data_IF_570467033340
#
_entry.id   IF_570467033340
#
_cell.length_a   1.000
_cell.length_b   1.000
_cell.length_c   1.000
_cell.angle_alpha   90.00
_cell.angle_beta   90.00
_cell.angle_gamma   90.00
#
_symmetry.space_group_name_H-M   'P 1'
#
loop_
_entity.id
_entity.type
_entity.pdbx_description
1 polymer ?
#
# COMPACT_ATOMS: atom_id res chain seq x y z
N UNK A 1 8.56 24.29 25.48
CA UNK A 1 6.68 23.76 24.52
C UNK A 1 6.28 23.38 25.57
N UNK A 2 5.37 23.85 26.42
CA UNK A 2 4.21 23.40 27.35
C UNK A 2 4.14 24.74 28.67
N UNK A 3 4.72 25.74 28.59
CA UNK A 3 4.66 26.68 29.25
C UNK A 3 3.18 27.54 29.17
N UNK A 4 2.61 27.66 28.13
CA UNK A 4 1.35 27.78 28.05
C UNK A 4 0.40 27.21 27.61
N UNK A 5 -0.24 26.48 28.94
CA UNK A 5 -1.41 25.49 28.67
C UNK A 5 -2.93 26.11 29.41
N UNK A 6 -3.73 25.53 28.43
CA UNK A 6 -4.90 26.55 29.02
C UNK A 6 -5.12 25.90 30.30
N UNK A 7 -5.07 26.68 31.61
CA UNK A 7 -5.21 26.39 32.76
C UNK A 7 -6.81 26.08 33.30
N UNK A 8 -7.82 26.49 32.41
CA UNK A 8 -9.43 26.53 32.26
C UNK A 8 -9.96 24.94 32.06
N UNK A 9 -10.71 24.32 32.25
CA UNK A 9 -10.99 23.31 32.27
C UNK A 9 -12.09 23.30 30.20
N UNK A 10 -12.43 24.34 29.77
CA UNK A 10 -13.21 24.38 28.68
C UNK A 10 -11.97 24.69 27.52
N UNK A 11 -10.84 25.96 28.43
CA UNK A 11 -9.95 25.95 27.52
C UNK A 11 -8.74 24.30 26.93
N UNK A 12 -9.00 23.53 28.27
CA UNK A 12 -8.07 22.50 27.88
C UNK A 12 -9.30 21.14 27.30
N UNK A 13 -10.30 21.68 27.03
CA UNK A 13 -11.30 20.92 26.31
C UNK A 13 -11.09 21.20 24.53
N UNK A 14 -10.95 22.60 24.09
CA UNK A 14 -10.66 23.18 23.04
C UNK A 14 -9.02 22.63 22.76
N UNK A 15 -8.53 22.66 23.19
CA UNK A 15 -7.25 22.53 23.14
C UNK A 15 -6.79 21.24 22.68
N UNK A 16 -7.25 20.01 23.26
CA UNK A 16 -7.49 18.45 22.83
C UNK A 16 -8.53 18.28 21.29
N UNK A 17 -9.13 19.18 21.80
CA UNK A 17 -9.70 19.08 19.86
C UNK A 17 -9.20 18.97 19.19
N UNK A 18 -8.59 20.94 19.25
CA UNK A 18 -7.57 20.94 17.91
C UNK A 18 -6.10 20.21 17.64
N UNK A 19 -5.72 19.33 18.35
CA UNK A 19 -4.36 18.18 18.68
C UNK A 19 -5.27 17.48 17.34
N UNK A 20 -6.34 16.60 18.01
CA UNK A 20 -6.42 15.93 17.33
C UNK A 20 -6.84 16.12 15.55
N UNK A 21 -8.03 17.49 15.56
CA UNK A 21 -7.75 17.90 14.25
C UNK A 21 -6.24 17.81 13.68
N UNK A 22 -5.45 18.53 14.38
CA UNK A 22 -4.77 18.46 13.77
C UNK A 22 -3.82 17.32 13.50
N UNK A 23 -3.56 16.58 13.91
CA UNK A 23 -2.95 15.27 13.16
C UNK A 23 -3.79 14.66 12.71
N UNK A 24 -5.74 14.78 12.45
CA UNK A 24 -6.02 13.76 11.79
C UNK A 24 -5.70 14.92 10.32
N UNK A 25 -5.46 16.37 10.54
CA UNK A 25 -5.62 17.00 8.86
C UNK A 25 -4.02 16.56 8.37
N UNK A 26 -3.14 16.10 9.07
CA UNK A 26 -1.80 15.43 8.63
C UNK A 26 -2.09 14.19 8.11
N UNK A 27 -2.56 13.43 8.89
CA UNK A 27 -3.06 11.66 8.76
C UNK A 27 -3.75 11.36 7.24
N UNK A 28 -4.66 12.40 6.61
CA UNK A 28 -5.63 12.14 5.73
C UNK A 28 -4.82 12.10 4.65
N UNK A 29 -4.36 13.25 4.03
CA UNK A 29 -3.82 13.25 2.58
C UNK A 29 -2.11 12.68 2.39
N UNK A 30 -1.22 11.88 4.27
CA UNK A 30 -0.44 11.15 3.94
C UNK A 30 -0.96 9.36 3.69
N UNK A 31 -2.24 9.25 4.51
CA UNK A 31 -3.17 8.62 4.03
C UNK A 31 -3.47 7.96 2.48
N UNK A 32 -4.13 9.29 1.58
CA UNK A 32 -4.48 8.97 0.35
C UNK A 32 -3.09 8.30 -0.46
N UNK A 33 -2.01 9.05 -0.18
CA UNK A 33 -0.87 9.15 -1.05
C UNK A 33 -0.26 8.14 -0.94
N UNK A 34 -0.10 7.40 0.41
CA UNK A 34 0.34 5.85 0.80
C UNK A 34 -0.33 4.90 0.25
N UNK A 35 -2.12 5.13 0.01
CA UNK A 35 -3.16 4.09 -0.51
C UNK A 35 -2.52 4.39 -1.69
N UNK A 36 -2.23 5.61 -2.48
CA UNK A 36 -2.21 5.36 -4.03
C UNK A 36 -0.71 4.77 -4.15
N UNK A 37 0.14 5.14 -3.55
CA UNK A 37 1.93 4.11 -3.44
C UNK A 37 1.59 2.88 -3.13
N UNK A 38 0.83 2.37 -2.55
CA UNK A 38 0.82 0.67 -2.10
C UNK A 38 -0.08 -0.12 -3.20
N UNK A 39 -1.40 0.82 -3.62
CA UNK A 39 -1.96 0.43 -4.86
C UNK A 39 -0.85 0.08 -6.43
N UNK A 40 -0.06 1.23 -6.58
CA UNK A 40 1.30 1.16 -7.73
C UNK A 40 2.07 0.11 -7.07
N UNK A 41 2.20 -0.44 -6.23
CA UNK A 41 3.38 -1.23 -5.60
C UNK A 41 2.75 -2.59 -6.24
N UNK A 42 1.78 -3.04 -5.85
CA UNK A 42 0.90 -4.11 -6.04
C UNK A 42 1.05 -4.37 -7.70
N UNK A 43 2.07 -4.62 -8.28
CA UNK A 43 2.01 -5.17 -9.92
C UNK A 43 1.10 -6.14 -9.98
N UNK A 44 0.90 -5.80 -11.24
CA UNK A 44 -0.19 -6.51 -12.52
C UNK A 44 -0.29 -7.85 -11.71
N UNK A 45 -1.34 -8.35 -10.90
CA UNK A 45 -1.18 -10.07 -10.81
C UNK A 45 -1.78 -10.82 -11.79
N UNK A 46 -0.41 -11.39 -12.99
CA UNK A 46 -0.75 -12.26 -13.94
C UNK A 46 -1.45 -13.55 -13.42
N UNK A 47 -2.78 -14.03 -14.43
CA UNK A 47 -3.29 -15.00 -14.11
C UNK A 47 -2.81 -16.52 -14.93
N UNK A 48 -0.96 -16.37 -14.98
CA UNK A 48 -0.29 -17.40 -14.91
C UNK A 48 -0.13 -18.48 -13.93
N UNK A 49 -0.35 -19.49 -14.21
CA UNK A 49 -0.48 -20.87 -12.95
C UNK A 49 1.23 -21.68 -13.54
N UNK A 50 1.97 -21.87 -12.64
CA UNK A 50 2.74 -22.21 -12.76
C UNK A 50 2.46 -23.96 -13.22
N UNK A 51 2.62 -24.54 -14.11
CA UNK A 51 2.59 -26.14 -14.46
C UNK A 51 3.31 -27.29 -13.59
N UNK A 52 4.29 -26.87 -12.96
CA UNK A 52 4.60 -27.70 -12.49
C UNK A 52 4.07 -27.89 -10.39
N UNK A 53 4.31 -26.80 -9.73
CA UNK A 53 3.74 -26.70 -8.52
C UNK A 53 2.38 -26.01 -8.23
N UNK A 54 1.78 -25.40 -9.42
CA UNK A 54 0.22 -24.84 -9.82
C UNK A 54 -0.02 -23.60 -8.72
N UNK A 55 1.50 -23.12 -8.65
CA UNK A 55 1.70 -21.43 -7.99
C UNK A 55 1.21 -20.61 -9.13
N UNK A 56 0.36 -19.67 -8.27
CA UNK A 56 -0.77 -18.24 -9.09
C UNK A 56 0.44 -17.21 -8.60
N UNK A 57 -0.20 -15.81 -9.33
CA UNK A 57 0.36 -14.61 -8.81
C UNK A 57 1.87 -13.82 -9.34
N UNK A 58 2.17 -14.86 -10.22
CA UNK A 58 3.79 -14.40 -10.76
C UNK A 58 3.53 -13.27 -11.12
N UNK A 59 5.11 -12.91 -11.16
CA UNK A 59 5.15 -11.16 -12.02
C UNK A 59 5.01 -11.43 -13.65
N UNK A 60 4.66 -10.78 -14.40
CA UNK A 60 4.39 -10.69 -16.16
C UNK A 60 5.77 -10.79 -16.40
N UNK A 61 6.99 -10.41 -15.87
CA UNK A 61 8.14 -10.65 -16.16
C UNK A 61 8.92 -11.76 -15.75
N UNK A 62 8.38 -12.59 -15.07
CA UNK A 62 9.04 -13.43 -14.97
C UNK A 62 8.94 -14.61 -15.32
N UNK A 63 10.02 -15.03 -15.63
CA UNK A 63 10.88 -16.25 -16.38
C UNK A 63 11.08 -17.71 -15.67
N UNK A 64 10.55 -17.23 -14.60
CA UNK A 64 11.17 -18.65 -13.38
C UNK A 64 9.83 -18.05 -12.22
N UNK A 65 9.65 -20.13 -11.39
CA UNK A 65 8.65 -19.91 -10.71
C UNK A 65 9.42 -19.36 -9.24
N UNK A 66 8.80 -18.57 -8.48
CA UNK A 66 8.83 -17.63 -7.15
C UNK A 66 9.19 -19.02 -6.07
N UNK A 67 8.75 -20.38 -6.15
CA UNK A 67 8.35 -21.41 -5.30
C UNK A 67 8.56 -22.65 -5.92
N UNK A 68 9.16 -22.99 -6.75
CA UNK A 68 9.66 -24.25 -7.32
C UNK A 68 11.12 -24.37 -8.60
N UNK A 69 11.05 -22.55 -8.86
CA UNK A 69 12.05 -22.56 -9.77
C UNK A 69 12.08 -23.25 -11.21
N UNK A 70 10.74 -23.59 -11.61
CA UNK A 70 10.25 -23.96 -12.89
C UNK A 70 10.50 -22.96 -13.91
N UNK A 71 10.72 -23.44 -15.21
CA UNK A 71 10.81 -22.15 -16.14
C UNK A 71 9.38 -21.82 -16.61
N UNK A 72 8.60 -20.74 -16.20
CA UNK A 72 7.44 -20.26 -16.44
C UNK A 72 7.02 -20.40 -18.34
N UNK A 73 6.11 -20.57 -18.51
CA UNK A 73 5.57 -20.45 -20.14
C UNK A 73 5.48 -18.69 -20.61
N UNK A 74 5.96 -18.25 -21.71
CA UNK A 74 5.43 -16.57 -21.74
C UNK A 74 4.33 -16.09 -21.73
N UNK A 75 4.29 -15.00 -21.07
CA UNK A 75 3.15 -14.09 -20.48
C UNK A 75 2.08 -14.03 -21.72
N UNK A 76 0.61 -14.33 -22.02
CA UNK A 76 0.34 -14.38 -23.18
C UNK A 76 -0.14 -12.80 -23.74
N UNK A 77 0.28 -11.77 -23.09
CA UNK A 77 -0.16 -10.37 -23.16
C UNK A 77 0.81 -9.72 -24.08
N UNK A 78 2.35 -10.23 -24.18
CA UNK A 78 3.71 -9.39 -24.61
C UNK A 78 3.37 -10.34 -26.03
N UNK A 79 2.37 -11.40 -26.40
CA UNK A 79 1.74 -11.56 -27.63
C UNK A 79 1.18 -10.69 -28.58
N UNK A 80 0.66 -9.68 -28.45
CA UNK A 80 -0.70 -8.95 -28.66
C UNK A 80 -0.05 -7.32 -28.85
N UNK A 81 1.40 -6.97 -28.45
CA UNK A 81 1.77 -5.65 -28.84
C UNK A 81 3.21 -6.28 -29.71
#
# INVERSE_FOLDING_TARGET
FGDITPQTDFGRLIASIMMLLGWGTLAVPTGIVSAEFSMLKRGQTTTRTCHHCLSEGHAPAARFCSDCGEKLPPWKHDLRN
#
